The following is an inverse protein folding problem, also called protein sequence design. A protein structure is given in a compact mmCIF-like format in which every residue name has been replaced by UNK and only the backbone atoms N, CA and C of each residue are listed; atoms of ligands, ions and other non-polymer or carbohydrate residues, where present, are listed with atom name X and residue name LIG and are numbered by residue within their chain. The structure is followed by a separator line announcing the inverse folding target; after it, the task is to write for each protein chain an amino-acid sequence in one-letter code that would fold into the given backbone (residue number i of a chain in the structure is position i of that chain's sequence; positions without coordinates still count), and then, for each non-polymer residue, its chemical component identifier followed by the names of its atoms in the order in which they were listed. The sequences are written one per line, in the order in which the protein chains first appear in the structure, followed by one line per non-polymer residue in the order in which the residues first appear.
data_IF_543411644366
#
_entry.id   IF_543411644366
#
_cell.length_a   1.000
_cell.length_b   1.000
_cell.length_c   1.000
_cell.angle_alpha   90.00
_cell.angle_beta   90.00
_cell.angle_gamma   90.00
#
_symmetry.space_group_name_H-M   'P 1'
#
loop_
_entity.id
_entity.type
_entity.pdbx_description
1 polymer ?
#
# COMPACT_ATOMS: atom_id res chain seq x y z
N UNK A 1 -7.59 -35.37 1.48
CA UNK A 1 -6.18 -35.00 0.76
C UNK A 1 -6.06 -33.97 1.29
N UNK A 2 -4.82 -33.24 2.30
CA UNK A 2 -4.65 -32.19 2.81
C UNK A 2 -3.30 -31.59 1.44
N UNK A 3 -3.39 -30.78 0.62
CA UNK A 3 -2.27 -30.13 -0.27
C UNK A 3 -1.82 -29.67 0.69
N UNK A 4 -0.34 -29.41 0.64
CA UNK A 4 0.46 -28.59 1.38
C UNK A 4 0.27 -27.37 0.79
N UNK A 5 0.01 -26.41 1.31
CA UNK A 5 0.31 -24.91 0.59
C UNK A 5 1.37 -24.83 0.87
N UNK A 6 2.13 -23.91 -0.29
CA UNK A 6 3.78 -23.35 -0.17
C UNK A 6 3.54 -22.00 0.10
N UNK A 7 4.30 -21.81 1.37
CA UNK A 7 4.83 -20.24 1.32
C UNK A 7 4.91 -19.59 0.03
N UNK A 8 5.24 -19.62 -1.30
CA UNK A 8 5.48 -18.84 -2.23
C UNK A 8 4.20 -18.45 -2.49
N UNK A 9 2.93 -19.08 -2.44
CA UNK A 9 1.78 -18.94 -2.87
C UNK A 9 1.50 -17.92 -2.30
N UNK A 10 1.51 -17.39 -1.10
CA UNK A 10 0.87 -16.48 0.41
C UNK A 10 1.90 -15.22 0.46
N UNK A 11 3.70 -15.18 0.44
CA UNK A 11 4.05 -14.66 0.36
C UNK A 11 3.90 -13.63 -0.75
N UNK A 12 4.10 -12.33 -0.43
CA UNK A 12 4.32 -11.09 -1.35
C UNK A 12 5.39 -11.06 -1.85
N UNK A 13 5.17 -10.52 -3.29
CA UNK A 13 6.62 -10.53 -3.84
C UNK A 13 7.64 -9.24 -3.45
N UNK A 14 8.09 -8.98 -2.85
CA UNK A 14 9.44 -8.10 -2.75
C UNK A 14 9.83 -7.54 -3.99
N UNK A 15 9.61 -6.53 -4.55
CA UNK A 15 10.51 -5.78 -5.28
C UNK A 15 11.54 -5.64 -4.62
N UNK A 16 13.04 -6.16 -4.64
CA UNK A 16 14.11 -5.69 -4.91
C UNK A 16 14.12 -5.07 -3.29
N UNK A 17 13.42 -5.32 -1.95
CA UNK A 17 13.65 -4.69 -0.66
C UNK A 17 12.25 -4.10 -0.49
N UNK A 18 11.52 -3.26 -1.60
CA UNK A 18 10.53 -2.53 -1.42
C UNK A 18 9.72 -3.22 -1.91
N UNK A 19 8.18 -2.36 -1.24
CA UNK A 19 6.45 -2.31 -2.04
C UNK A 19 6.46 -1.94 -3.62
N UNK A 20 6.52 -3.10 -4.76
CA UNK A 20 6.16 -2.82 -5.84
C UNK A 20 5.37 -1.46 -5.89
N UNK A 21 4.72 -1.41 -5.23
CA UNK A 21 3.47 0.12 -5.44
C UNK A 21 4.38 0.89 -5.24
N UNK A 22 4.76 1.16 -3.72
CA UNK A 22 5.29 2.12 -3.50
C UNK A 22 6.87 2.57 -4.56
N UNK A 23 7.49 1.60 -4.86
CA UNK A 23 8.94 1.48 -5.55
C UNK A 23 8.53 2.14 -7.14
N UNK A 24 7.01 1.69 -7.74
CA UNK A 24 6.84 2.23 -9.16
C UNK A 24 6.32 3.55 -9.05
N UNK A 25 5.76 4.05 -7.45
CA UNK A 25 5.10 5.49 -7.35
C UNK A 25 6.55 6.47 -7.19
N UNK A 26 7.69 5.71 -6.55
CA UNK A 26 8.64 6.59 -6.73
C UNK A 26 9.16 7.14 -7.77
N UNK A 27 9.86 5.79 -8.38
CA UNK A 27 9.97 6.15 -9.49
C UNK A 27 9.20 7.02 -10.61
N UNK A 28 7.87 6.63 -10.63
CA UNK A 28 7.26 7.70 -11.41
C UNK A 28 7.64 8.88 -10.83
N UNK A 29 7.65 9.67 -9.47
CA UNK A 29 6.81 10.99 -8.76
C UNK A 29 8.84 11.46 -9.63
N UNK A 30 10.12 10.67 -9.46
CA UNK A 30 11.47 11.00 -9.73
C UNK A 30 11.16 11.03 -11.20
N UNK A 31 10.46 10.55 -12.25
CA UNK A 31 10.61 10.66 -13.42
C UNK A 31 10.05 11.96 -14.00
N UNK A 32 9.12 11.58 -13.74
CA UNK A 32 7.64 13.27 -12.90
C UNK A 32 8.42 14.87 -13.37
N UNK A 33 9.25 14.69 -11.88
CA UNK A 33 10.11 15.69 -11.77
C UNK A 33 10.79 15.83 -12.42
N UNK A 34 11.74 15.48 -13.47
CA UNK A 34 12.55 15.01 -13.97
C UNK A 34 12.49 15.83 -15.52
N UNK A 35 11.49 14.96 -15.76
CA UNK A 35 10.52 15.45 -17.10
C UNK A 35 9.77 16.33 -17.18
N UNK A 36 8.96 16.64 -16.06
CA UNK A 36 7.95 17.74 -16.35
C UNK A 36 8.42 19.04 -15.63
N UNK A 37 9.40 19.49 -14.94
CA UNK A 37 10.31 20.37 -13.98
C UNK A 37 11.26 20.77 -15.30
N UNK A 38 12.07 19.81 -15.81
CA UNK A 38 13.18 20.16 -16.54
C UNK A 38 14.71 20.28 -15.85
N UNK A 39 15.16 19.49 -16.59
CA UNK A 39 16.79 19.19 -15.91
C UNK A 39 17.90 19.98 -15.65
N UNK A 40 17.00 20.65 -14.30
CA UNK A 40 18.03 22.06 -14.14
C UNK A 40 18.82 21.06 -12.89
N UNK A 41 20.46 22.08 -12.72
CA UNK A 41 20.88 21.40 -11.56
C UNK A 41 20.05 21.01 -10.25
N UNK A 42 19.31 22.00 -10.02
CA UNK A 42 18.47 21.93 -8.45
C UNK A 42 17.34 21.03 -8.29
N UNK A 43 16.65 20.51 -9.92
CA UNK A 43 15.63 19.37 -9.90
C UNK A 43 16.19 17.77 -9.71
N UNK A 44 17.56 17.79 -10.59
CA UNK A 44 18.52 16.92 -10.49
C UNK A 44 18.82 16.45 -8.58
N UNK A 45 19.51 17.52 -8.31
CA UNK A 45 19.60 17.68 -6.52
C UNK A 45 19.05 17.19 -6.47
N UNK A 46 17.40 17.70 -6.19
CA UNK A 46 16.02 17.23 -5.44
C UNK A 46 15.81 15.54 -5.47
N UNK A 47 15.60 15.29 -6.72
CA UNK A 47 15.40 13.83 -7.25
C UNK A 47 16.35 12.83 -6.61
N UNK A 48 18.27 13.02 -6.72
CA UNK A 48 19.06 12.74 -5.76
C UNK A 48 18.91 12.16 -4.23
N UNK A 49 18.65 13.57 -3.50
CA UNK A 49 18.03 13.37 -2.19
C UNK A 49 17.08 12.61 -2.24
N UNK A 50 15.67 12.62 -2.63
CA UNK A 50 14.37 11.99 -3.19
C UNK A 50 14.89 10.54 -3.19
N UNK A 51 15.97 10.12 -3.86
CA UNK A 51 15.88 8.56 -4.29
C UNK A 51 17.49 8.18 -2.97
N UNK A 52 18.43 9.28 -2.68
CA UNK A 52 19.08 8.84 -1.13
C UNK A 52 18.40 8.74 -0.14
N UNK A 53 16.77 9.53 0.07
CA UNK A 53 16.62 9.48 1.42
C UNK A 53 15.25 8.85 1.57
N UNK A 54 14.14 8.85 0.63
CA UNK A 54 13.09 8.25 0.51
C UNK A 54 13.03 6.80 0.04
N UNK A 55 13.90 5.88 -0.85
CA UNK A 55 14.15 5.05 -1.24
C UNK A 55 14.65 3.88 -0.47
N UNK A 56 15.80 4.42 0.58
CA UNK A 56 15.71 3.64 1.60
C UNK A 56 15.10 3.40 2.75
N UNK A 57 14.40 4.51 2.77
CA UNK A 57 13.10 4.40 4.18
C UNK A 57 12.10 3.48 3.74
N UNK A 58 11.45 3.39 2.40
CA UNK A 58 11.04 2.27 1.19
C UNK A 58 11.43 1.16 1.61
N UNK A 59 12.68 0.79 1.68
CA UNK A 59 13.05 -0.32 1.70
C UNK A 59 12.95 -1.09 2.98
N UNK A 60 13.17 -0.05 4.19
CA UNK A 60 13.03 -0.30 5.70
C UNK A 60 11.57 -0.38 5.96
N UNK A 61 10.91 0.40 5.43
CA UNK A 61 9.20 0.32 5.48
C UNK A 61 8.96 -1.05 5.02
N UNK A 62 9.07 -1.76 3.71
CA UNK A 62 8.92 -2.94 3.25
C UNK A 62 9.46 -4.29 3.68
N UNK A 63 10.71 -3.96 4.59
CA UNK A 63 11.09 -5.05 5.46
C UNK A 63 10.17 -5.48 6.70
N UNK A 64 9.39 -4.39 6.92
CA UNK A 64 9.05 -4.36 8.02
C UNK A 64 7.07 -4.97 7.59
N UNK A 65 6.72 -4.18 6.70
CA UNK A 65 5.57 -4.52 5.91
C UNK A 65 5.24 -4.50 4.29
N UNK A 66 5.26 -5.56 3.78
CA UNK A 66 5.24 -6.08 2.20
C UNK A 66 3.71 -5.44 1.93
N UNK A 67 2.84 -5.56 2.76
CA UNK A 67 1.30 -5.19 1.84
C UNK A 67 0.30 -3.99 2.62
N UNK A 68 1.70 -3.23 3.38
CA UNK A 68 1.02 -2.02 3.91
C UNK A 68 0.18 -0.92 3.14
N UNK A 69 0.70 -0.42 2.22
CA UNK A 69 -0.10 -0.34 1.21
C UNK A 69 -1.37 0.04 0.33
N UNK A 70 -1.71 -1.54 0.30
CA UNK A 70 -2.77 -2.97 -0.64
C UNK A 70 -3.60 -2.40 0.77
N UNK A 71 -3.27 -3.07 1.81
CA UNK A 71 -4.44 -2.71 3.00
C UNK A 71 -4.69 -1.40 3.32
N UNK A 72 -3.63 -0.55 3.09
CA UNK A 72 -4.28 0.99 3.13
C UNK A 72 -5.36 1.09 2.49
N UNK A 73 -4.89 1.19 1.32
CA UNK A 73 -5.91 1.65 0.13
C UNK A 73 -7.26 0.67 -0.23
N UNK A 74 -7.03 -0.04 0.63
CA UNK A 74 -8.21 -1.39 0.92
C UNK A 74 -9.16 -0.48 1.73
N UNK A 75 -8.46 -0.15 3.24
CA UNK A 75 -9.23 0.19 3.77
C UNK A 75 -9.99 1.54 4.01
N UNK A 76 -9.07 2.84 2.78
CA UNK A 76 -9.85 4.14 2.64
C UNK A 76 -10.62 3.42 1.62
N UNK A 77 -11.08 2.41 0.79
CA UNK A 77 -12.08 2.33 -0.62
C UNK A 77 -12.52 1.87 0.29
N UNK A 78 -13.30 1.53 1.66
CA UNK A 78 -13.92 0.46 2.27
C UNK A 78 -14.27 1.54 3.33
N UNK A 79 -13.57 2.79 3.36
CA UNK A 79 -13.79 3.58 4.48
C UNK A 79 -15.68 4.14 4.77
N UNK A 80 -15.79 4.43 2.80
CA UNK A 80 -17.26 4.87 2.63
C UNK A 80 -18.42 3.52 3.13
N UNK A 81 -18.53 2.62 3.03
CA UNK A 81 -19.02 1.56 3.21
C UNK A 81 -19.21 1.21 4.79
N UNK A 82 -17.66 0.87 4.76
CA UNK A 82 -17.74 0.55 6.49
C UNK A 82 -16.93 1.64 7.56
N UNK A 83 -17.93 3.21 7.06
CA UNK A 83 -17.59 4.06 8.10
C UNK A 83 -17.41 3.56 9.21
N UNK A 84 -16.01 3.29 10.08
CA UNK A 84 -16.48 3.30 11.31
C UNK A 84 -16.93 3.39 12.61
N UNK A 85 -17.76 2.46 12.37
CA UNK A 85 -19.17 2.56 13.38
C UNK A 85 -18.74 1.91 14.61
N UNK A 86 -17.45 2.47 15.20
CA UNK A 86 -17.48 2.34 16.69
C UNK A 86 -17.38 3.27 17.58
N UNK A 87 -18.81 3.62 17.44
CA UNK A 87 -19.68 4.37 17.75
C UNK A 87 -20.42 3.89 19.00
N UNK A 88 -20.89 3.50 20.23
CA UNK A 88 -21.07 2.58 21.15
C UNK A 88 -22.76 2.73 21.11
N UNK A 89 -23.02 3.79 20.21
CA UNK A 89 -24.65 3.84 20.00
C UNK A 89 -25.37 3.48 18.71
N UNK A 90 -24.16 2.12 18.41
CA UNK A 90 -24.70 1.53 16.50
C UNK A 90 -25.52 0.78 17.28
N UNK A 91 -26.68 0.54 16.47
CA UNK A 91 -27.94 -0.31 16.47
C UNK A 91 -27.03 -2.03 16.78
N UNK A 92 -27.36 -2.83 17.92
CA UNK A 92 -27.31 -4.31 17.97
C UNK A 92 -27.46 -5.05 16.14
N UNK A 93 -26.93 -5.14 15.79
CA UNK A 93 -27.24 -6.29 14.40
C UNK A 93 -28.41 -7.09 14.61
N UNK A 94 -29.70 -6.47 14.17
CA UNK A 94 -30.63 -7.24 14.41
C UNK A 94 -30.73 -8.53 13.05
N UNK A 95 -30.41 -9.38 13.57
CA UNK A 95 -30.25 -10.74 12.63
C UNK A 95 -31.87 -10.74 12.62
N UNK A 96 -31.89 -10.55 11.18
CA UNK A 96 -33.45 -10.81 10.39
C UNK A 96 -33.83 -11.92 10.46
N UNK A 97 -34.14 -12.51 10.81
CA UNK A 97 -34.49 -14.55 10.63
C UNK A 97 -34.90 -14.80 9.17
N UNK A 98 -33.99 -15.46 8.79
CA UNK A 98 -33.60 -15.76 7.14
C UNK A 98 -34.81 -16.50 7.06
N UNK A 99 -35.08 -16.08 5.38
CA UNK A 99 -36.26 -16.31 4.98
C UNK A 99 -37.00 -17.26 4.57
N UNK A 100 -37.99 -18.44 5.32
CA UNK A 100 -38.20 -19.71 5.04
C UNK A 100 -38.42 -20.13 3.38
N UNK A 101 -37.66 -20.92 2.87
CA UNK A 101 -37.53 -21.25 1.67
C UNK A 101 -39.05 -21.76 1.41
#
# INVERSE_FOLDING_TARGET
MSHPVHPSLTRPVLFGGAERELAILEGTLIAALLFGVGLHGLTVAIAALIAFGVHPLLVLAAKNDAQMFRIYLRSIAHQDAYLARAHPSAPAFRCLPWPPL
#
